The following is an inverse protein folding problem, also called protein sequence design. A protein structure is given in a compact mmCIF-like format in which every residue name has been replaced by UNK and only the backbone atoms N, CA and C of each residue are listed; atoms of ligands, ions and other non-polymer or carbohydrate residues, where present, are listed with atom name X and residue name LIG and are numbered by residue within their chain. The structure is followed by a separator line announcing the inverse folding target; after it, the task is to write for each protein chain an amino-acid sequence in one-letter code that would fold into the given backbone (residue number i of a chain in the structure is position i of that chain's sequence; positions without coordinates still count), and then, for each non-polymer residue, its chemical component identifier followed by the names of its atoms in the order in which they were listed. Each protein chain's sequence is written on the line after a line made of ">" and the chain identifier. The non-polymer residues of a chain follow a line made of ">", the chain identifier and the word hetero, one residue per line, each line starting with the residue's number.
data_IF_267559924249
#
_entry.id   IF_267559924249
#
_cell.length_a   1.000
_cell.length_b   1.000
_cell.length_c   1.000
_cell.angle_alpha   90.00
_cell.angle_beta   90.00
_cell.angle_gamma   90.00
#
_symmetry.space_group_name_H-M   'P 1'
#
loop_
_entity.id
_entity.type
_entity.pdbx_description
1 polymer ?
#
# COMPACT_ATOMS: atom_id res chain seq x y z
N UNK A 1 27.04 -55.89 -57.49
CA UNK A 1 27.45 -54.31 -57.49
C UNK A 1 25.82 -53.54 -56.19
N UNK A 2 25.75 -53.44 -54.96
CA UNK A 2 24.45 -53.24 -54.04
C UNK A 2 24.62 -51.76 -54.30
N UNK A 3 23.30 -51.21 -54.28
CA UNK A 3 23.02 -49.80 -54.17
C UNK A 3 22.76 -49.51 -52.66
N UNK A 4 24.07 -48.44 -51.89
CA UNK A 4 23.52 -47.97 -50.92
C UNK A 4 22.59 -46.51 -51.26
N UNK A 5 21.72 -46.79 -50.51
CA UNK A 5 20.39 -45.31 -50.32
C UNK A 5 20.61 -44.78 -49.24
N UNK A 6 21.18 -44.12 -49.30
CA UNK A 6 21.21 -42.70 -47.61
C UNK A 6 20.02 -42.37 -47.14
N UNK A 7 19.73 -42.48 -46.32
CA UNK A 7 18.22 -41.67 -46.09
C UNK A 7 18.42 -40.44 -44.94
N UNK A 8 18.24 -39.18 -45.76
CA UNK A 8 18.80 -38.10 -45.04
C UNK A 8 17.43 -37.92 -43.80
N UNK A 9 17.96 -38.36 -42.19
CA UNK A 9 17.17 -37.49 -41.68
C UNK A 9 17.05 -35.78 -41.69
N UNK A 10 16.29 -35.55 -41.94
CA UNK A 10 16.09 -33.80 -41.54
C UNK A 10 14.95 -33.60 -40.09
N UNK A 11 15.80 -33.08 -39.31
CA UNK A 11 16.36 -32.82 -37.77
C UNK A 11 15.62 -31.37 -38.06
N UNK A 12 14.20 -31.23 -38.00
CA UNK A 12 13.65 -29.93 -38.01
C UNK A 12 13.43 -29.55 -36.69
N UNK A 13 14.43 -28.31 -36.51
CA UNK A 13 14.74 -27.88 -35.16
C UNK A 13 13.34 -26.66 -35.18
N UNK A 14 12.30 -27.33 -34.57
CA UNK A 14 11.25 -26.37 -33.91
C UNK A 14 11.73 -25.29 -33.16
N UNK A 15 12.47 -23.91 -33.62
CA UNK A 15 12.70 -23.07 -32.80
C UNK A 15 11.14 -22.50 -32.66
N UNK A 16 10.25 -22.77 -31.06
CA UNK A 16 9.35 -21.81 -30.67
C UNK A 16 10.03 -20.40 -30.37
N UNK A 17 9.52 -19.83 -30.49
CA UNK A 17 10.11 -18.61 -30.47
C UNK A 17 9.00 -18.20 -29.17
N UNK A 18 9.26 -17.86 -28.37
CA UNK A 18 8.59 -17.54 -26.98
C UNK A 18 8.47 -16.11 -27.34
N UNK A 19 7.73 -15.43 -27.70
CA UNK A 19 7.30 -13.73 -28.06
C UNK A 19 7.22 -13.34 -26.72
N UNK A 20 8.41 -12.73 -26.04
CA UNK A 20 8.18 -11.99 -24.50
C UNK A 20 6.68 -11.06 -24.78
N UNK A 21 6.18 -11.22 -24.30
CA UNK A 21 5.25 -10.12 -24.30
C UNK A 21 5.52 -9.10 -23.82
N UNK A 22 4.89 -7.88 -24.21
CA UNK A 22 5.61 -6.37 -23.81
C UNK A 22 4.75 -6.65 -22.31
N UNK A 23 5.72 -5.68 -21.31
CA UNK A 23 5.24 -5.02 -20.28
C UNK A 23 4.29 -3.77 -20.69
N UNK A 24 3.46 -3.92 -20.12
CA UNK A 24 2.45 -2.54 -19.95
C UNK A 24 1.95 -2.12 -18.53
N UNK A 25 1.59 -0.82 -18.26
CA UNK A 25 1.14 0.02 -17.57
C UNK A 25 -0.06 0.53 -17.64
N UNK A 26 -0.81 0.33 -16.74
CA UNK A 26 -2.42 1.14 -16.89
C UNK A 26 -2.72 1.66 -15.38
N UNK A 27 -2.43 2.91 -15.69
CA UNK A 27 -2.77 4.24 -14.51
C UNK A 27 -4.90 4.12 -14.70
N UNK A 28 -5.28 3.80 -13.62
CA UNK A 28 -7.15 3.88 -13.76
C UNK A 28 -7.00 4.83 -12.72
N UNK A 29 -7.91 6.23 -12.98
CA UNK A 29 -8.32 7.45 -12.46
C UNK A 29 -9.92 7.24 -11.77
N UNK A 30 -10.18 6.89 -10.91
CA UNK A 30 -11.88 7.41 -10.74
C UNK A 30 -11.88 8.90 -9.83
N UNK A 31 -12.74 9.60 -10.82
CA UNK A 31 -13.01 10.33 -10.13
C UNK A 31 -14.86 10.63 -10.07
N UNK A 32 -14.73 11.17 -9.05
CA UNK A 32 -16.05 11.24 -7.91
C UNK A 32 -17.67 12.24 -8.21
N UNK A 33 -16.53 13.08 -9.25
CA UNK A 33 -18.02 14.18 -8.83
C UNK A 33 -18.96 14.02 -9.77
N UNK A 34 -19.05 13.27 -10.39
CA UNK A 34 -20.38 12.81 -10.88
C UNK A 34 -21.18 11.64 -9.91
N UNK A 35 -20.84 11.18 -9.02
CA UNK A 35 -21.35 10.22 -8.24
C UNK A 35 -22.29 10.61 -6.96
N UNK A 36 -23.30 10.62 -7.07
CA UNK A 36 -23.85 10.98 -5.62
C UNK A 36 -23.79 10.05 -4.72
N UNK A 37 -23.11 9.12 -4.45
CA UNK A 37 -22.98 8.12 -3.08
C UNK A 37 -22.26 7.02 -3.30
N UNK A 38 -22.14 6.49 -2.41
CA UNK A 38 -21.31 4.90 -2.09
C UNK A 38 -22.27 4.11 -3.66
N UNK A 39 -21.42 2.97 -3.56
CA UNK A 39 -21.81 1.95 -4.69
C UNK A 39 -21.42 0.93 -4.58
N UNK A 40 -22.39 -0.41 -3.89
CA UNK A 40 -22.10 -1.75 -4.07
C UNK A 40 -21.59 -2.13 -5.13
N UNK A 41 -22.06 -1.88 -6.35
CA UNK A 41 -21.83 -2.04 -7.84
C UNK A 41 -20.42 -2.19 -8.60
N UNK A 42 -20.16 -3.16 -9.45
CA UNK A 42 -18.41 -2.95 -9.70
C UNK A 42 -18.37 -2.30 -11.18
N UNK A 43 -19.43 -0.55 -11.26
CA UNK A 43 -19.27 0.10 -12.44
C UNK A 43 -18.44 1.19 -12.54
N UNK A 44 -17.65 1.42 -11.52
CA UNK A 44 -16.44 2.00 -11.64
C UNK A 44 -14.93 1.36 -12.24
N UNK A 45 -14.55 2.04 -13.05
CA UNK A 45 -13.35 1.27 -14.49
C UNK A 45 -12.52 0.69 -13.01
N UNK A 46 -12.01 1.53 -12.18
CA UNK A 46 -10.97 1.16 -10.91
C UNK A 46 -11.58 -0.51 -10.29
N UNK A 47 -13.19 -0.78 -10.08
CA UNK A 47 -13.45 -2.08 -9.82
C UNK A 47 -13.79 -3.14 -11.03
N UNK A 48 -14.18 -2.47 -12.26
CA UNK A 48 -14.26 -3.41 -13.39
C UNK A 48 -12.87 -3.95 -14.10
N UNK A 49 -12.09 -3.06 -13.89
CA UNK A 49 -10.08 -3.57 -13.82
C UNK A 49 -10.14 -4.93 -13.10
N UNK A 50 -10.35 -4.75 -11.56
CA UNK A 50 -9.88 -5.46 -10.80
C UNK A 50 -10.65 -7.18 -11.35
N UNK A 51 -12.01 -6.61 -10.95
CA UNK A 51 -13.16 -7.77 -11.79
C UNK A 51 -12.70 -8.28 -12.75
N UNK A 52 -12.54 -7.54 -13.78
CA UNK A 52 -12.33 -8.60 -14.88
C UNK A 52 -10.74 -9.41 -14.75
N UNK A 53 -9.80 -8.84 -14.28
CA UNK A 53 -8.41 -9.95 -13.93
C UNK A 53 -8.89 -11.18 -12.60
N UNK A 54 -9.74 -10.98 -11.88
CA UNK A 54 -9.97 -12.10 -11.52
C UNK A 54 -11.27 -13.06 -12.01
N UNK A 55 -11.87 -12.26 -12.93
CA UNK A 55 -12.72 -13.21 -13.61
C UNK A 55 -11.72 -14.29 -14.91
N UNK A 56 -10.56 -13.51 -15.23
CA UNK A 56 -9.54 -14.16 -15.79
C UNK A 56 -8.80 -14.73 -16.20
N UNK A 57 -8.65 -14.81 -14.48
CA UNK A 57 -7.02 -15.90 -13.86
C UNK A 57 -7.61 -16.97 -13.99
N UNK A 58 -6.13 -17.73 -14.28
CA UNK A 58 -6.20 -19.31 -14.76
C UNK A 58 -5.67 -20.17 -13.36
N UNK A 59 -4.64 -19.50 -12.83
CA UNK A 59 -3.98 -20.75 -12.07
C UNK A 59 -3.74 -19.58 -10.70
N UNK A 60 -3.89 -18.65 -10.23
CA UNK A 60 -3.73 -18.15 -8.90
C UNK A 60 -4.05 -16.58 -8.50
N UNK A 61 -4.46 -16.45 -7.97
CA UNK A 61 -4.92 -14.78 -7.34
C UNK A 61 -4.20 -14.95 -5.85
N UNK A 62 -3.64 -14.25 -5.29
CA UNK A 62 -2.98 -13.29 -4.54
C UNK A 62 -3.15 -12.22 -4.14
N UNK A 63 -3.94 -11.95 -3.09
CA UNK A 63 -4.45 -10.79 -2.49
C UNK A 63 -3.93 -9.97 -0.96
N UNK A 64 -3.57 -9.00 -1.03
CA UNK A 64 -3.42 -8.54 0.34
C UNK A 64 -4.35 -6.68 0.38
N UNK A 65 -5.59 -6.65 1.24
CA UNK A 65 -6.21 -5.63 1.45
C UNK A 65 -6.36 -5.55 2.87
N UNK A 66 -6.56 -4.21 3.04
CA UNK A 66 -7.42 -3.78 4.66
C UNK A 66 -8.79 -4.13 4.92
N UNK A 67 -9.33 -4.63 3.91
CA UNK A 67 -10.81 -5.55 4.38
C UNK A 67 -11.87 -4.84 3.03
N UNK A 68 -12.82 -5.43 2.88
CA UNK A 68 -14.13 -5.68 2.43
C UNK A 68 -14.88 -5.22 3.02
N UNK A 69 -15.86 -4.36 2.26
CA UNK A 69 -17.32 -3.90 2.33
C UNK A 69 -18.16 -3.21 1.50
N UNK A 70 -19.10 -4.23 1.24
CA UNK A 70 -20.33 -3.73 0.12
C UNK A 70 -19.65 -3.60 -1.44
N UNK A 71 -19.13 -5.16 -1.85
CA UNK A 71 -18.54 -5.40 -2.96
C UNK A 71 -18.72 -6.61 -3.16
N UNK A 72 -19.78 -7.15 -3.45
CA UNK A 72 -20.20 -8.80 -3.39
C UNK A 72 -19.62 -9.31 -5.08
N UNK A 73 -19.94 -8.30 -5.90
CA UNK A 73 -19.29 -8.88 -7.37
C UNK A 73 -17.69 -9.30 -7.37
N UNK A 74 -16.80 -8.53 -6.29
CA UNK A 74 -15.39 -8.68 -6.23
C UNK A 74 -15.33 -10.56 -5.59
N UNK A 75 -16.82 -10.41 -4.24
CA UNK A 75 -16.10 -11.63 -3.34
C UNK A 75 -16.85 -12.72 -4.38
N UNK A 76 -18.03 -12.65 -5.30
CA UNK A 76 -18.68 -13.71 -6.55
C UNK A 76 -17.28 -14.09 -6.85
N UNK A 77 -16.73 -13.22 -7.93
CA UNK A 77 -15.34 -13.57 -8.54
C UNK A 77 -14.63 -14.42 -8.34
N UNK A 78 -14.11 -14.25 -6.76
CA UNK A 78 -12.86 -14.69 -5.94
C UNK A 78 -13.78 -16.50 -5.66
N UNK A 79 -14.82 -16.40 -5.49
CA UNK A 79 -15.59 -17.74 -5.24
C UNK A 79 -15.79 -18.37 -6.55
N UNK A 80 -16.08 -18.12 -7.81
CA UNK A 80 -16.15 -18.08 -8.84
C UNK A 80 -15.04 -19.07 -9.51
N UNK A 81 -13.43 -18.22 -9.08
CA UNK A 81 -12.28 -18.57 -9.37
C UNK A 81 -11.77 -20.04 -8.69
N UNK A 82 -11.73 -19.96 -7.64
CA UNK A 82 -11.94 -21.56 -6.63
C UNK A 82 -12.48 -22.58 -7.37
N UNK A 83 -13.99 -22.04 -7.73
CA UNK A 83 -14.98 -23.19 -8.67
C UNK A 83 -14.01 -23.77 -9.78
N UNK A 84 -13.45 -22.68 -10.66
CA UNK A 84 -12.87 -23.07 -11.75
C UNK A 84 -11.22 -23.63 -11.46
N UNK A 85 -11.11 -23.84 -10.25
CA UNK A 85 -9.24 -24.56 -10.15
C UNK A 85 -8.22 -23.56 -9.30
N UNK A 86 -9.04 -22.29 -9.95
CA UNK A 86 -7.89 -21.25 -9.61
C UNK A 86 -7.49 -21.19 -8.15
N UNK A 87 -6.09 -21.37 -7.39
CA UNK A 87 -5.98 -21.28 -6.32
C UNK A 87 -5.77 -19.38 -5.82
N UNK A 88 -6.54 -19.16 -4.94
CA UNK A 88 -7.13 -18.12 -4.26
C UNK A 88 -6.50 -17.64 -2.71
N UNK A 89 -5.60 -16.98 -2.49
CA UNK A 89 -5.04 -16.70 -1.17
C UNK A 89 -5.30 -15.15 -0.84
N UNK A 90 -5.58 -15.30 0.70
CA UNK A 90 -5.86 -13.85 0.58
C UNK A 90 -4.87 -13.36 2.00
N UNK A 91 -4.92 -12.27 2.25
CA UNK A 91 -4.47 -11.65 3.86
C UNK A 91 -5.66 -10.20 4.04
N UNK A 92 -5.81 -10.42 5.20
CA UNK A 92 -6.91 -9.28 5.59
C UNK A 92 -6.10 -8.69 6.97
N UNK A 93 -6.49 -7.38 6.79
CA UNK A 93 -6.45 -7.00 8.37
C UNK A 93 -6.98 -7.03 9.42
N UNK A 94 -6.70 -7.26 10.71
CA UNK A 94 -7.48 -7.32 12.30
C UNK A 94 -6.78 -7.00 13.08
N UNK A 95 -7.16 -6.56 14.19
CA UNK A 95 -6.72 -5.82 15.38
C UNK A 95 -6.53 -7.13 16.50
N UNK A 96 -6.06 -6.28 17.16
CA UNK A 96 -5.79 -7.18 18.72
C UNK A 96 -6.73 -8.05 19.17
N UNK A 97 -7.87 -7.35 19.01
CA UNK A 97 -9.52 -7.83 19.09
C UNK A 97 -10.06 -8.60 18.94
N UNK A 98 -9.13 -9.09 17.58
CA UNK A 98 -10.11 -10.44 16.10
C UNK A 98 -10.75 -9.62 15.45
N UNK A 99 -10.98 -8.14 15.47
CA UNK A 99 -11.48 -7.13 14.79
C UNK A 99 -11.53 -6.64 13.13
N UNK A 100 -11.93 -6.93 12.29
CA UNK A 100 -11.84 -6.26 11.13
C UNK A 100 -12.28 -4.50 11.11
N UNK A 101 -11.98 -3.80 10.30
CA UNK A 101 -12.36 -2.28 10.14
C UNK A 101 -13.24 -2.71 9.47
N UNK A 102 -13.40 -2.65 8.28
CA UNK A 102 -14.86 -3.17 7.55
C UNK A 102 -16.07 -4.55 7.88
N UNK A 103 -17.12 -4.17 8.02
CA UNK A 103 -17.91 -4.45 7.87
C UNK A 103 -18.25 -6.33 7.32
N UNK A 104 -17.64 -6.06 6.36
CA UNK A 104 -18.35 -7.21 4.87
C UNK A 104 -16.83 -8.93 5.24
N UNK A 105 -15.61 -8.16 5.85
CA UNK A 105 -13.79 -8.61 5.33
C UNK A 105 -13.92 -9.94 5.71
N UNK A 106 -15.16 -10.56 7.37
CA UNK A 106 -15.15 -11.83 7.77
C UNK A 106 -15.63 -12.86 6.60
N UNK A 107 -16.28 -12.37 5.34
CA UNK A 107 -16.75 -13.16 4.47
C UNK A 107 -15.99 -13.86 3.85
N UNK A 108 -14.68 -13.09 3.41
CA UNK A 108 -13.62 -13.47 2.88
C UNK A 108 -12.78 -14.35 3.65
N UNK A 109 -13.16 -15.01 5.03
CA UNK A 109 -12.57 -16.29 5.70
C UNK A 109 -13.49 -17.05 5.85
N UNK A 110 -14.78 -16.66 5.80
CA UNK A 110 -16.44 -18.09 5.60
C UNK A 110 -16.20 -18.86 4.22
N UNK A 111 -15.44 -17.47 3.13
CA UNK A 111 -15.78 -18.83 1.54
C UNK A 111 -14.92 -18.48 1.16
N UNK A 112 -13.39 -18.32 1.23
CA UNK A 112 -12.34 -18.57 0.73
C UNK A 112 -11.22 -19.49 1.84
N UNK A 113 -10.70 -20.47 1.38
CA UNK A 113 -10.31 -21.68 2.57
C UNK A 113 -8.73 -20.79 2.76
N UNK A 114 -8.17 -20.31 2.29
CA UNK A 114 -6.88 -19.74 2.41
C UNK A 114 -6.57 -18.21 2.72
N UNK A 115 -7.32 -18.08 3.75
CA UNK A 115 -7.12 -16.36 4.25
C UNK A 115 -5.98 -16.19 5.37
N UNK A 116 -5.56 -15.69 5.50
CA UNK A 116 -4.78 -15.42 6.97
C UNK A 116 -4.99 -13.86 6.99
N UNK A 117 -4.17 -12.97 8.16
CA UNK A 117 -4.42 -12.12 9.05
C UNK A 117 -3.43 -11.93 9.90
N UNK A 118 -3.11 -10.40 10.52
CA UNK A 118 -2.10 -10.05 10.90
C UNK A 118 -2.20 -10.25 12.56
N UNK A 119 -3.54 -10.58 13.25
CA UNK A 119 -3.88 -10.83 14.26
C UNK A 119 -2.77 -11.42 15.35
N UNK A 120 -2.37 -12.63 14.77
CA UNK A 120 -0.96 -13.75 15.66
C UNK A 120 -0.10 -12.71 15.86
N UNK A 121 0.23 -11.69 14.85
CA UNK A 121 1.64 -11.07 14.54
C UNK A 121 1.75 -9.83 15.73
N UNK A 122 0.37 -9.43 15.84
CA UNK A 122 0.01 -8.14 16.73
C UNK A 122 0.00 -8.38 18.16
N UNK A 123 -0.66 -9.57 18.51
CA UNK A 123 -0.75 -10.19 19.53
C UNK A 123 1.25 -10.53 20.37
N UNK A 124 1.75 -11.37 19.19
CA UNK A 124 3.01 -11.34 19.62
C UNK A 124 3.76 -10.06 20.00
N UNK A 125 3.00 -9.12 19.81
CA UNK A 125 3.72 -7.47 19.46
C UNK A 125 3.12 -6.95 20.72
N UNK A 126 1.98 -7.24 21.29
CA UNK A 126 1.01 -7.25 22.41
C UNK A 126 2.07 -7.54 23.73
N UNK A 127 2.41 -8.92 23.37
CA UNK A 127 2.83 -9.89 24.87
C UNK A 127 4.27 -9.02 24.82
N UNK A 128 5.13 -8.74 24.01
CA UNK A 128 6.80 -8.07 23.69
C UNK A 128 6.10 -6.68 24.13
N UNK A 129 5.36 -5.93 24.10
CA UNK A 129 5.43 -4.48 24.98
C UNK A 129 4.91 -4.72 26.21
N UNK A 130 4.20 -5.75 26.61
CA UNK A 130 3.51 -5.99 28.69
C UNK A 130 4.93 -6.44 28.85
N UNK A 131 5.76 -7.12 28.46
CA UNK A 131 6.55 -8.19 29.01
C UNK A 131 8.16 -6.93 29.41
N UNK A 132 8.05 -6.01 28.52
CA UNK A 132 8.51 -5.24 28.44
C UNK A 132 8.17 -3.79 29.22
N UNK A 133 7.52 -3.78 29.64
CA UNK A 133 6.85 -2.89 30.65
C UNK A 133 6.70 -3.50 32.11
N UNK A 134 7.17 -4.76 32.34
CA UNK A 134 7.52 -5.28 33.29
C UNK A 134 8.81 -5.87 33.60
N UNK A 135 9.86 -5.05 32.85
CA UNK A 135 11.25 -5.58 32.99
C UNK A 135 12.03 -4.42 34.45
N UNK A 136 12.52 -4.51 35.35
CA UNK A 136 12.85 -3.79 36.08
C UNK A 136 14.20 -3.56 36.08
N UNK A 137 13.53 -2.19 35.17
CA UNK A 137 14.60 -1.52 34.45
C UNK A 137 14.58 -0.26 36.19
N UNK A 138 16.13 0.07 36.68
CA UNK A 138 15.82 1.12 37.05
C UNK A 138 15.44 2.52 36.73
N UNK A 139 14.08 2.68 37.01
CA UNK A 139 13.80 4.01 35.75
C UNK A 139 13.84 5.29 36.74
N UNK A 140 14.33 6.35 36.82
CA UNK A 140 14.45 7.58 37.28
C UNK A 140 12.89 8.05 37.70
N UNK A 141 12.54 8.12 38.53
CA UNK A 141 10.97 8.95 39.14
C UNK A 141 11.26 10.49 38.54
N UNK A 142 10.68 11.00 37.30
CA UNK A 142 10.62 12.36 37.38
C UNK A 142 9.62 13.04 37.69
N UNK A 143 9.36 13.83 38.41
CA UNK A 143 8.06 14.57 38.61
C UNK A 143 8.67 16.54 38.35
N UNK A 144 7.45 17.17 37.61
CA UNK A 144 7.36 18.33 37.51
C UNK A 144 7.37 19.03 39.27
N UNK A 145 8.01 20.40 39.49
CA UNK A 145 7.79 20.52 40.52
C UNK A 145 5.72 21.58 40.42
N UNK A 146 5.70 21.26 41.82
CA UNK A 146 4.15 21.93 41.91
C UNK A 146 3.94 23.14 41.55
N UNK A 147 2.69 24.00 40.54
CA UNK A 147 2.55 24.54 39.40
C UNK A 147 3.62 24.57 38.05
N UNK A 148 3.86 23.32 37.96
CA UNK A 148 4.50 23.35 35.88
C UNK A 148 5.21 24.31 36.25
N UNK A 149 6.24 25.07 36.78
CA UNK A 149 7.09 25.77 36.62
C UNK A 149 7.94 25.40 37.22
N UNK A 150 9.50 24.98 36.02
CA UNK A 150 10.77 24.34 36.37
C UNK A 150 10.99 23.20 35.74
N UNK A 151 12.16 22.93 35.68
CA UNK A 151 13.18 21.55 35.23
C UNK A 151 12.83 20.41 36.08
N UNK A 152 12.17 19.29 35.78
CA UNK A 152 12.23 17.98 35.57
C UNK A 152 13.29 17.82 36.61
N UNK A 153 12.45 17.17 37.58
CA UNK A 153 13.48 16.39 38.63
C UNK A 153 13.09 15.30 38.60
N UNK A 154 14.10 14.56 38.57
CA UNK A 154 14.62 12.82 38.43
C UNK A 154 14.96 12.57 39.65
N UNK A 155 14.43 11.34 40.26
CA UNK A 155 14.96 10.93 41.70
C UNK A 155 15.15 9.27 41.15
N UNK A 156 16.72 9.38 41.67
CA UNK A 156 16.74 7.04 41.28
C UNK A 156 15.83 6.50 42.98
N UNK A 157 15.66 5.78 42.79
CA UNK A 157 14.81 4.98 43.87
C UNK A 157 15.01 3.56 43.29
N UNK A 158 14.10 2.41 43.86
CA UNK A 158 13.70 1.36 43.81
C UNK A 158 12.15 2.11 43.50
N UNK A 159 11.83 2.65 41.87
CA UNK A 159 10.74 3.04 41.16
C UNK A 159 9.82 1.90 41.35
N UNK A 160 8.49 1.97 41.99
CA UNK A 160 7.10 1.56 40.95
C UNK A 160 6.97 2.20 39.71
N UNK A 161 7.72 0.81 38.72
CA UNK A 161 6.88 1.31 37.00
C UNK A 161 5.50 1.57 37.58
N UNK A 162 5.05 3.21 37.27
CA UNK A 162 3.80 3.37 36.89
C UNK A 162 3.53 2.29 35.59
N UNK A 163 2.65 1.25 36.14
CA UNK A 163 2.08 0.63 34.63
C UNK A 163 1.34 1.93 33.61
N UNK A 164 1.95 2.04 32.46
CA UNK A 164 1.34 3.56 31.34
C UNK A 164 0.71 2.16 30.87
N UNK A 165 -0.48 2.39 30.94
CA UNK A 165 -1.74 1.73 29.77
C UNK A 165 -1.19 1.50 28.44
N UNK A 166 -0.73 0.46 28.21
CA UNK A 166 -0.32 0.06 27.05
C UNK A 166 -1.70 0.10 25.86
N UNK A 167 -1.42 1.08 25.11
CA UNK A 167 -2.75 1.51 24.33
C UNK A 167 -2.54 1.29 22.92
N UNK A 168 -1.69 -0.50 22.68
CA UNK A 168 -1.73 -1.05 21.41
C UNK A 168 -2.88 -1.50 20.89
N UNK A 169 -3.36 -1.21 19.93
CA UNK A 169 -4.76 -1.96 19.02
C UNK A 169 -4.24 -2.85 18.27
N UNK A 170 -3.20 -2.72 17.63
CA UNK A 170 -2.59 -3.87 16.51
C UNK A 170 -1.81 -2.43 15.71
N UNK A 171 -0.98 -2.66 14.78
CA UNK A 171 -0.61 -2.17 13.53
C UNK A 171 -1.39 -2.30 12.52
N UNK A 172 -1.51 -1.07 11.49
CA UNK A 172 -2.73 -1.53 10.13
C UNK A 172 -1.51 -2.60 9.07
N UNK A 173 -2.33 -3.10 8.39
CA UNK A 173 -2.07 -4.20 7.31
C UNK A 173 -2.78 -3.53 6.38
N UNK A 174 -2.17 -2.25 5.48
CA UNK A 174 -2.73 -0.94 5.13
C UNK A 174 -2.67 -1.45 3.37
N UNK A 175 -1.98 -2.52 2.96
CA UNK A 175 -2.06 -2.81 1.50
C UNK A 175 -2.94 -3.00 0.42
N UNK A 176 -3.42 -3.06 -0.47
CA UNK A 176 -4.55 -3.05 -1.55
C UNK A 176 -3.91 -3.73 -2.71
N UNK A 177 -3.23 -4.71 -2.87
CA UNK A 177 -2.94 -5.17 -3.82
C UNK A 177 -3.35 -6.54 -4.64
N UNK A 178 -3.63 -7.23 -5.75
CA UNK A 178 -3.81 -8.45 -6.10
C UNK A 178 -2.75 -8.51 -7.07
N UNK A 179 -2.16 -9.90 -7.19
CA UNK A 179 -1.46 -10.28 -8.16
C UNK A 179 -2.18 -11.66 -8.50
N UNK A 180 -2.16 -11.99 -9.86
CA UNK A 180 -3.32 -12.79 -11.06
C UNK A 180 -1.85 -13.23 -11.76
N UNK A 181 -1.73 -14.54 -11.75
CA UNK A 181 -1.12 -15.54 -13.02
C UNK A 181 0.54 -15.80 -12.15
N UNK A 182 0.98 -14.98 -11.06
CA UNK A 182 2.28 -14.22 -11.59
C UNK A 182 2.88 -13.48 -12.06
N UNK A 183 1.86 -12.81 -12.66
CA UNK A 183 1.66 -11.64 -13.91
C UNK A 183 0.96 -10.13 -13.86
N UNK A 184 0.36 -10.57 -13.33
CA UNK A 184 -0.31 -9.15 -13.21
C UNK A 184 -0.77 -8.56 -11.78
N UNK A 185 -0.42 -7.28 -11.81
CA UNK A 185 -0.83 -6.94 -10.23
C UNK A 185 -1.54 -5.75 -10.39
N UNK A 186 -2.80 -5.75 -9.77
CA UNK A 186 -3.46 -4.35 -9.31
C UNK A 186 -3.09 -3.65 -8.34
N UNK A 187 -2.84 -2.52 -7.76
CA UNK A 187 -2.60 -1.93 -6.38
C UNK A 187 -3.08 -0.47 -6.84
N UNK A 188 -2.99 0.37 -5.73
CA UNK A 188 -3.44 1.40 -5.41
C UNK A 188 -3.90 2.07 -3.97
N UNK A 189 -4.43 3.24 -4.78
CA UNK A 189 -5.21 3.85 -3.08
C UNK A 189 -6.41 3.39 -2.79
N UNK A 190 -6.97 2.43 -3.59
CA UNK A 190 -8.58 2.15 -3.33
C UNK A 190 -8.68 1.20 -2.94
N UNK A 191 -9.61 1.37 -1.00
CA UNK A 191 -10.10 -0.30 -0.26
C UNK A 191 -10.93 -0.70 -1.01
N UNK A 192 -11.08 -2.36 -0.95
CA UNK A 192 -12.26 -2.59 -1.30
C UNK A 192 -13.60 -2.75 -0.49
N UNK A 193 -14.29 -1.87 -1.58
CA UNK A 193 -15.36 -0.65 -0.62
C UNK A 193 -16.03 -0.03 -1.49
N UNK A 194 -17.39 0.30 -1.43
CA UNK A 194 -18.85 0.67 -1.59
C UNK A 194 -17.88 2.24 -2.26
N UNK A 195 -17.16 2.96 -1.09
CA UNK A 195 -16.58 4.38 -1.64
C UNK A 195 -15.42 4.08 -2.38
N UNK A 196 -14.33 3.07 -2.22
CA UNK A 196 -13.49 2.52 -2.66
C UNK A 196 -13.60 2.89 -3.84
N UNK A 197 -13.27 1.34 -4.70
CA UNK A 197 -13.67 0.45 -5.68
C UNK A 197 -14.92 1.14 -6.09
N UNK A 198 -16.31 0.89 -5.60
CA UNK A 198 -17.74 1.65 -5.62
C UNK A 198 -17.35 2.86 -6.18
N UNK A 199 -16.74 3.87 -6.47
CA UNK A 199 -16.00 4.38 -7.06
C UNK A 199 -16.45 6.44 -6.09
N UNK A 200 -16.79 6.37 -4.53
CA UNK A 200 -17.14 7.63 -4.61
C UNK A 200 -16.51 8.11 -4.23
N UNK A 201 -14.70 7.34 -3.78
CA UNK A 201 -13.81 8.52 -3.56
C UNK A 201 -12.82 8.73 -4.61
N UNK A 202 -12.13 9.83 -4.57
CA UNK A 202 -11.28 10.18 -5.47
C UNK A 202 -9.78 8.96 -5.12
N UNK A 203 -9.90 8.06 -6.09
CA UNK A 203 -8.79 7.16 -5.81
C UNK A 203 -7.89 6.57 -7.39
N UNK A 204 -7.05 6.50 -7.34
CA UNK A 204 -6.08 6.05 -8.67
C UNK A 204 -6.07 4.28 -8.39
N UNK A 205 -5.48 3.25 -9.42
CA UNK A 205 -4.78 2.22 -9.17
C UNK A 205 -4.42 1.79 -10.37
N UNK A 206 -3.25 0.72 -10.18
CA UNK A 206 -2.33 1.05 -11.72
C UNK A 206 -2.44 -0.49 -12.25
N UNK A 207 -2.88 -1.11 -13.02
CA UNK A 207 -2.96 -2.83 -13.55
C UNK A 207 -1.64 -2.54 -14.39
N UNK A 208 -0.64 -3.53 -13.79
CA UNK A 208 0.49 -3.42 -14.56
C UNK A 208 0.64 -5.13 -15.15
N UNK A 209 0.83 -5.39 -16.36
CA UNK A 209 1.12 -6.39 -16.97
C UNK A 209 2.40 -7.10 -16.63
N UNK A 210 3.06 -7.12 -16.34
CA UNK A 210 4.53 -7.33 -15.99
C UNK A 210 5.42 -8.38 -14.98
N UNK A 211 5.50 -9.76 -15.51
CA UNK A 211 6.42 -10.75 -14.37
C UNK A 211 6.96 -10.27 -13.77
N UNK A 212 8.43 -9.37 -14.11
CA UNK A 212 9.31 -9.18 -12.93
C UNK A 212 8.93 -7.89 -11.96
N UNK A 213 7.15 -7.90 -12.44
CA UNK A 213 6.61 -6.59 -11.18
C UNK A 213 5.97 -7.29 -10.40
N UNK A 214 5.25 -8.53 -11.09
CA UNK A 214 4.28 -9.59 -10.20
C UNK A 214 5.10 -10.11 -8.87
N UNK A 215 6.76 -10.41 -9.35
CA UNK A 215 7.32 -11.48 -8.51
C UNK A 215 7.92 -10.55 -7.71
N UNK A 216 8.30 -9.30 -7.76
CA UNK A 216 8.37 -8.55 -6.31
C UNK A 216 7.55 -8.39 -5.40
N UNK A 217 6.04 -8.28 -6.13
CA UNK A 217 4.86 -8.53 -5.33
C UNK A 217 4.19 -9.47 -4.69
N UNK A 218 4.82 -10.68 -5.13
CA UNK A 218 4.71 -11.96 -4.82
C UNK A 218 5.65 -12.16 -3.23
N UNK A 219 6.66 -11.74 -3.59
CA UNK A 219 7.54 -11.85 -2.47
C UNK A 219 7.89 -11.22 -1.23
N UNK A 220 6.98 -9.96 -1.44
CA UNK A 220 5.93 -9.54 -0.46
C UNK A 220 4.68 -10.28 0.28
N UNK A 221 4.03 -10.73 -0.43
CA UNK A 221 2.80 -11.29 -0.66
C UNK A 221 3.15 -12.77 0.27
N UNK A 222 4.47 -13.49 -0.05
CA UNK A 222 4.96 -14.56 0.80
C UNK A 222 5.25 -14.29 2.24
N UNK A 223 6.07 -13.16 2.04
CA UNK A 223 6.59 -12.90 3.62
C UNK A 223 5.60 -12.57 4.40
N UNK A 224 4.44 -12.24 4.04
CA UNK A 224 3.37 -11.64 4.84
C UNK A 224 2.51 -13.24 5.04
N UNK A 225 2.29 -14.09 4.05
CA UNK A 225 1.24 -15.26 3.85
C UNK A 225 2.18 -16.06 4.71
N UNK A 226 3.20 -16.98 4.06
CA UNK A 226 3.75 -17.95 3.98
C UNK A 226 4.73 -18.11 5.22
N UNK A 227 5.39 -16.93 5.60
CA UNK A 227 6.76 -16.75 6.80
C UNK A 227 5.86 -15.94 7.79
N UNK A 228 4.36 -15.55 7.86
CA UNK A 228 3.97 -14.68 8.54
C UNK A 228 4.38 -13.85 9.59
N UNK A 229 5.26 -13.11 8.92
CA UNK A 229 5.97 -12.12 8.74
C UNK A 229 5.04 -10.51 8.35
N UNK A 230 4.86 -9.89 9.76
CA UNK A 230 3.87 -8.40 9.26
C UNK A 230 4.59 -7.09 10.15
N UNK A 231 4.12 -6.08 9.56
CA UNK A 231 5.04 -4.88 10.05
C UNK A 231 6.30 -4.48 10.81
N UNK A 232 6.19 -4.76 11.84
CA UNK A 232 8.01 -4.75 12.27
C UNK A 232 8.43 -5.88 12.21
N UNK A 233 7.72 -6.91 12.20
CA UNK A 233 8.50 -8.46 11.91
C UNK A 233 9.27 -8.55 10.65
N UNK A 234 9.29 -7.42 9.71
CA UNK A 234 9.91 -8.22 8.47
C UNK A 234 11.35 -6.90 8.78
N UNK A 235 12.13 -8.09 7.90
CA UNK A 235 13.37 -7.36 7.88
C UNK A 235 13.65 -6.17 7.21
N UNK A 236 14.67 -5.40 7.63
CA UNK A 236 14.41 -3.83 7.26
C UNK A 236 15.85 -4.26 6.25
N UNK A 237 15.06 -3.48 5.20
CA UNK A 237 15.98 -3.42 3.88
C UNK A 237 16.54 -2.57 3.40
N UNK A 238 15.81 -1.39 3.84
CA UNK A 238 15.90 0.36 3.46
C UNK A 238 16.10 0.62 2.76
N UNK A 239 15.73 -0.16 1.12
CA UNK A 239 15.92 -0.20 -0.37
C UNK A 239 15.10 -0.50 -1.19
N UNK A 240 14.11 0.00 -1.89
CA UNK A 240 13.42 -0.23 -3.11
C UNK A 240 13.74 -1.04 -3.76
N UNK A 241 12.76 -1.29 -4.89
CA UNK A 241 13.24 -2.20 -5.40
C UNK A 241 12.93 -1.74 -6.96
N UNK A 242 14.11 -1.96 -7.79
CA UNK A 242 13.92 -0.91 -9.56
C UNK A 242 13.45 -2.23 -10.24
N UNK A 243 12.48 -2.40 -11.02
CA UNK A 243 12.16 -2.78 -12.37
C UNK A 243 12.30 -2.34 -13.41
N UNK A 244 13.28 -2.58 -14.24
CA UNK A 244 13.00 -2.23 -15.65
C UNK A 244 11.85 -2.57 -16.57
N UNK A 245 10.87 -1.55 -17.40
CA UNK A 245 9.85 -2.26 -18.29
C UNK A 245 10.45 -2.73 -19.87
N UNK A 246 9.85 -4.20 -19.89
CA UNK A 246 11.02 -4.83 -20.92
C UNK A 246 10.51 -4.02 -22.29
N UNK A 247 9.15 -2.99 -23.00
CA UNK A 247 9.24 -2.33 -23.69
C UNK A 247 9.49 -0.69 -24.50
N UNK A 248 9.78 -0.04 -22.41
CA UNK A 248 10.58 0.94 -22.85
C UNK A 248 11.63 0.99 -21.72
N UNK A 249 13.16 0.91 -22.09
CA UNK A 249 14.40 1.05 -21.52
C UNK A 249 14.13 2.55 -20.60
N UNK A 250 13.53 3.46 -20.85
CA UNK A 250 13.52 4.27 -20.39
C UNK A 250 12.53 4.68 -18.80
N UNK A 251 11.54 3.66 -19.30
CA UNK A 251 10.52 3.08 -18.20
C UNK A 251 10.81 2.29 -17.21
N UNK A 252 10.50 2.72 -15.56
CA UNK A 252 11.17 1.91 -14.70
C UNK A 252 10.32 2.04 -13.49
N UNK A 253 9.96 1.25 -12.71
CA UNK A 253 8.94 1.19 -11.58
C UNK A 253 10.39 0.93 -10.57
N UNK A 254 10.07 2.00 -9.43
CA UNK A 254 10.06 1.55 -8.32
C UNK A 254 9.41 1.47 -7.05
N UNK A 255 9.74 0.00 -6.53
CA UNK A 255 8.81 -0.33 -5.46
C UNK A 255 9.15 -0.73 -4.24
N UNK A 256 8.45 -0.17 -3.39
CA UNK A 256 9.26 0.12 -1.70
C UNK A 256 8.05 -0.54 -0.99
N UNK A 257 8.01 -1.43 0.06
CA UNK A 257 7.04 -1.88 1.08
C UNK A 257 7.24 -1.04 2.74
N UNK A 258 6.07 -0.31 2.97
CA UNK A 258 6.93 -0.21 4.16
C UNK A 258 6.44 -0.98 5.85
N UNK A 259 6.73 -1.33 6.46
CA UNK A 259 7.77 -0.45 6.78
C UNK A 259 9.48 -0.54 6.37
N UNK A 260 9.85 -1.87 6.03
CA UNK A 260 10.83 -2.30 5.76
C UNK A 260 11.87 -1.64 4.74
N UNK A 261 11.35 -1.76 4.07
CA UNK A 261 11.95 -0.59 2.79
C UNK A 261 12.52 1.34 3.19
N UNK A 262 11.67 1.37 3.98
CA UNK A 262 11.89 2.70 4.43
C UNK A 262 11.09 3.81 3.40
N UNK A 263 9.68 3.45 2.82
CA UNK A 263 9.88 3.97 1.67
C UNK A 263 9.28 5.41 1.18
N UNK A 264 9.73 6.28 2.63
CA UNK A 264 9.50 7.59 2.25
C UNK A 264 11.14 8.08 2.02
N UNK A 265 11.64 7.35 2.38
CA UNK A 265 13.49 8.32 2.26
C UNK A 265 14.14 7.13 1.03
N UNK A 266 13.62 5.92 0.67
CA UNK A 266 14.17 4.90 -0.20
C UNK A 266 13.68 5.29 -1.74
N UNK A 267 12.31 5.53 -1.75
CA UNK A 267 11.26 5.93 -3.11
C UNK A 267 10.87 7.53 -3.05
N UNK A 268 9.86 7.95 -2.27
CA UNK A 268 9.22 9.22 -2.49
C UNK A 268 10.55 10.31 -2.13
N UNK A 269 11.35 10.80 -1.21
CA UNK A 269 12.11 11.59 -0.78
C UNK A 269 13.45 11.58 -2.19
N UNK A 270 13.83 10.44 -2.73
CA UNK A 270 14.56 10.91 -4.14
C UNK A 270 13.99 11.87 -5.12
N UNK A 271 12.75 11.50 -5.28
CA UNK A 271 11.98 11.95 -6.44
C UNK A 271 11.73 13.40 -6.01
N UNK A 272 11.05 14.11 -4.96
CA UNK A 272 10.89 15.04 -4.51
C UNK A 272 12.10 15.73 -4.29
N UNK A 273 13.04 15.68 -3.87
CA UNK A 273 14.69 16.43 -3.85
C UNK A 273 15.27 16.65 -5.16
N UNK A 274 14.62 15.51 -6.43
CA UNK A 274 14.74 15.92 -7.82
C UNK A 274 14.26 16.74 -8.69
N UNK A 275 13.34 17.11 -8.12
CA UNK A 275 11.90 18.12 -8.71
C UNK A 275 12.58 19.49 -9.36
N UNK A 276 12.41 20.01 -10.76
CA UNK A 276 13.23 20.54 -11.05
C UNK A 276 12.46 21.90 -11.27
N UNK A 277 10.78 21.35 -11.69
CA UNK A 277 10.00 22.62 -12.73
C UNK A 277 8.35 22.20 -11.68
N UNK A 278 7.81 21.13 -11.26
CA UNK A 278 6.49 21.17 -10.22
C UNK A 278 6.52 20.24 -9.57
N UNK A 279 5.63 20.00 -8.36
CA UNK A 279 5.51 18.69 -7.69
C UNK A 279 3.74 19.19 -7.32
N UNK A 280 2.74 18.05 -7.74
CA UNK A 280 1.53 18.33 -7.48
C UNK A 280 0.80 17.00 -6.63
N UNK A 281 0.42 17.02 -5.73
CA UNK A 281 0.41 16.37 -4.70
C UNK A 281 -1.39 16.32 -4.55
N UNK A 282 -1.99 14.98 -4.65
CA UNK A 282 -3.51 14.67 -4.32
C UNK A 282 -3.15 14.03 -3.05
N UNK A 283 -3.83 13.69 -1.94
CA UNK A 283 -3.72 13.17 -0.54
C UNK A 283 -4.73 13.27 -0.11
N UNK A 284 -4.76 11.86 0.95
CA UNK A 284 -5.60 12.13 1.94
C UNK A 284 -5.06 12.50 3.69
N UNK A 285 -3.95 12.08 3.81
CA UNK A 285 -2.90 12.19 4.86
C UNK A 285 -1.33 12.89 4.43
N UNK A 286 -1.44 14.00 5.00
CA UNK A 286 -0.01 14.54 5.30
C UNK A 286 0.07 15.09 6.36
N UNK A 287 0.88 14.40 7.35
CA UNK A 287 1.30 14.53 8.38
C UNK A 287 3.11 14.55 8.63
N UNK A 288 3.73 13.66 7.47
CA UNK A 288 5.05 13.03 7.80
C UNK A 288 5.94 14.51 7.67
N UNK A 289 7.11 14.52 8.69
CA UNK A 289 7.87 16.42 9.03
C UNK A 289 8.59 16.15 7.72
N UNK A 290 9.61 15.48 7.70
CA UNK A 290 10.73 15.69 6.74
C UNK A 290 10.31 15.30 5.38
N UNK A 291 9.15 15.11 4.52
CA UNK A 291 8.35 15.43 3.75
C UNK A 291 8.10 16.54 2.99
N UNK A 292 7.53 17.17 4.20
CA UNK A 292 6.85 18.55 4.06
C UNK A 292 7.72 19.58 4.34
N UNK A 293 8.61 19.51 5.25
CA UNK A 293 10.50 20.08 5.00
C UNK A 293 10.99 20.54 3.45
N UNK A 294 10.67 19.09 2.59
CA UNK A 294 11.41 19.04 1.38
C UNK A 294 10.69 19.69 0.65
N UNK A 295 9.25 19.62 0.45
CA UNK A 295 8.30 20.50 -0.31
C UNK A 295 8.26 21.85 -0.19
N UNK A 296 8.41 22.51 1.34
CA UNK A 296 9.24 23.78 1.83
C UNK A 296 10.47 24.13 0.74
N UNK A 297 11.51 23.10 1.11
CA UNK A 297 12.57 23.19 0.37
C UNK A 297 12.81 23.27 -1.21
N UNK A 298 11.77 22.25 -2.08
CA UNK A 298 12.11 22.53 -3.38
C UNK A 298 10.87 23.78 -3.62
N UNK A 299 9.90 23.99 -3.00
CA UNK A 299 9.25 25.74 -3.25
C UNK A 299 10.44 26.71 -3.65
N UNK A 300 11.51 26.97 -2.05
CA UNK A 300 12.48 27.51 -1.84
C UNK A 300 13.12 27.57 -3.19
N UNK A 301 13.51 26.81 -3.92
CA UNK A 301 14.19 26.21 -5.22
C UNK A 301 13.68 26.88 -6.55
N UNK A 302 12.53 27.37 -6.09
CA UNK A 302 11.45 27.99 -7.45
C UNK A 302 10.97 26.83 -8.28
N UNK A 303 10.24 25.78 -7.67
CA UNK A 303 9.77 24.31 -8.15
C UNK A 303 8.45 24.93 -7.79
N UNK A 304 7.62 24.50 -8.05
CA UNK A 304 6.06 24.94 -8.47
C UNK A 304 5.06 23.78 -7.65
N UNK A 305 5.18 24.25 -6.05
CA UNK A 305 4.07 23.21 -5.59
C UNK A 305 2.56 23.32 -5.28
N UNK A 306 1.70 22.05 -5.93
CA UNK A 306 0.29 22.49 -5.39
C UNK A 306 -0.11 21.36 -4.83
N UNK A 307 -1.21 21.33 -3.89
CA UNK A 307 -1.54 20.11 -2.94
C UNK A 307 -2.95 19.95 -3.04
N UNK A 308 -3.66 19.22 -3.16
CA UNK A 308 -5.09 18.92 -2.71
C UNK A 308 -4.93 17.51 -1.56
N UNK A 309 -5.55 18.47 -0.52
CA UNK A 309 -5.76 17.76 0.46
C UNK A 309 -7.18 17.05 0.74
N UNK A 310 -7.57 16.15 1.72
CA UNK A 310 -8.91 15.70 2.15
C UNK A 310 -9.31 16.35 3.44
N UNK A 311 -10.15 17.08 3.80
CA UNK A 311 -10.50 17.17 4.97
C UNK A 311 -10.83 16.59 5.74
N UNK A 312 -10.71 15.51 6.10
CA UNK A 312 -10.16 14.45 6.97
C UNK A 312 -8.82 14.66 8.04
N UNK A 313 -7.66 14.82 6.37
CA UNK A 313 -6.44 14.68 6.60
C UNK A 313 -6.32 16.15 7.38
N UNK A 314 -7.07 17.34 6.69
CA UNK A 314 -6.96 18.51 7.23
C UNK A 314 -6.86 18.99 8.82
N UNK A 315 -8.16 17.97 9.25
CA UNK A 315 -8.42 17.98 10.90
C UNK A 315 -7.87 16.96 11.79
N UNK A 316 -6.41 16.74 11.17
CA UNK A 316 -5.83 15.91 11.87
C UNK A 316 -4.45 17.33 12.94
N UNK A 317 -4.49 16.55 14.03
CA UNK A 317 -3.85 17.55 15.15
C UNK A 317 -2.24 17.90 14.21
N UNK A 318 -2.11 16.67 13.29
CA UNK A 318 -0.04 16.81 12.83
C UNK A 318 -0.67 16.99 11.62
N UNK A 319 -1.45 17.49 11.35
CA UNK A 319 -1.11 18.39 9.59
C UNK A 319 -0.84 19.16 9.40
N UNK A 320 -0.11 18.96 8.18
CA UNK A 320 1.12 19.50 7.75
C UNK A 320 0.34 20.89 7.11
N UNK A 321 -0.68 20.97 6.49
CA UNK A 321 -1.20 22.18 5.62
C UNK A 321 -1.74 24.18 6.00
N UNK A 322 -1.43 23.67 7.46
CA UNK A 322 -1.22 25.46 7.82
C UNK A 322 0.15 25.59 7.61
N UNK A 323 1.02 24.93 7.79
CA UNK A 323 2.56 24.97 7.81
C UNK A 323 3.01 25.29 6.33
N UNK A 324 2.44 24.04 5.50
CA UNK A 324 2.99 24.49 4.15
C UNK A 324 2.38 25.60 3.28
N UNK A 325 1.03 26.29 4.04
CA UNK A 325 0.43 27.84 3.36
C UNK A 325 1.13 28.88 4.00
N UNK A 326 1.74 28.66 5.40
CA UNK A 326 2.54 29.64 5.97
C UNK A 326 3.72 29.92 5.28
N UNK A 327 4.02 28.51 4.36
CA UNK A 327 5.50 29.14 3.76
C UNK A 327 5.11 28.96 2.28
N UNK A 328 4.39 29.86 1.85
CA UNK A 328 3.69 30.12 0.53
C UNK A 328 3.27 29.27 -0.33
N UNK A 329 2.95 27.68 0.24
CA UNK A 329 2.74 26.56 -0.67
C UNK A 329 1.32 26.57 -1.01
N UNK A 330 0.38 26.95 -1.94
CA UNK A 330 -1.18 26.94 -1.71
C UNK A 330 -1.46 25.03 -2.15
N UNK A 331 -1.97 25.12 -0.88
CA UNK A 331 -3.14 24.08 -0.41
C UNK A 331 -4.50 24.22 -0.34
N UNK A 332 -5.03 23.37 -1.36
CA UNK A 332 -6.17 23.09 -1.01
C UNK A 332 -7.26 21.89 -0.38
N UNK A 333 -8.24 22.08 0.38
CA UNK A 333 -8.96 21.63 0.77
C UNK A 333 -10.25 20.83 0.38
N UNK A 334 -10.54 19.83 -0.01
CA UNK A 334 -11.83 19.11 -0.79
C UNK A 334 -12.58 18.18 0.60
N UNK A 335 -13.90 18.72 0.44
CA UNK A 335 -14.70 18.08 1.19
C UNK A 335 -15.90 18.62 0.58
N UNK A 336 -16.33 17.42 -0.30
CA UNK A 336 -17.45 16.58 -0.80
C UNK A 336 -18.18 15.56 -0.35
N UNK A 337 -19.06 15.13 -0.08
CA UNK A 337 -19.46 13.54 0.23
C UNK A 337 -18.67 12.40 0.58
N UNK A 338 -17.61 12.56 -0.55
CA UNK A 338 -16.51 11.57 -1.05
C UNK A 338 -15.12 11.77 0.15
N UNK A 339 -14.28 10.86 -0.63
CA UNK A 339 -13.09 11.38 0.11
C UNK A 339 -11.83 11.73 -0.77
N UNK A 340 -10.98 12.36 -0.82
CA UNK A 340 -9.14 12.76 -1.71
C UNK A 340 -8.73 11.49 -0.98
N UNK A 341 -8.97 10.52 -1.54
CA UNK A 341 -8.16 9.44 -1.08
C UNK A 341 -6.79 8.81 -1.52
N UNK A 342 -6.66 9.64 -2.56
CA UNK A 342 -5.30 9.23 -3.17
C UNK A 342 -4.18 9.32 -2.49
N UNK A 343 -3.09 8.79 -2.88
CA UNK A 343 -1.44 8.73 -2.17
C UNK A 343 -0.72 9.28 -3.09
N UNK A 344 -0.58 10.41 -3.94
CA UNK A 344 0.11 10.80 -5.25
C UNK A 344 0.80 12.02 -5.12
N UNK A 345 1.56 11.66 -5.99
CA UNK A 345 2.35 12.99 -6.34
C UNK A 345 3.00 12.81 -7.88
N UNK A 346 2.53 13.46 -8.88
CA UNK A 346 3.12 13.91 -10.00
C UNK A 346 4.39 14.72 -10.11
N UNK A 347 5.47 14.92 -10.25
CA UNK A 347 6.93 15.60 -10.03
C UNK A 347 7.25 15.68 -11.79
N UNK A 348 7.46 16.81 -12.02
CA UNK A 348 7.73 17.67 -13.05
C UNK A 348 7.21 16.88 -14.68
N UNK A 349 5.94 16.94 -14.58
CA UNK A 349 5.04 15.47 -15.46
C UNK A 349 5.63 14.84 -15.72
N UNK A 350 6.45 14.27 -15.29
CA UNK A 350 7.41 12.96 -15.59
C UNK A 350 7.28 11.82 -14.56
N UNK A 351 7.63 11.89 -13.38
CA UNK A 351 7.68 11.08 -12.37
C UNK A 351 6.18 10.69 -11.59
N UNK A 352 5.64 9.81 -11.98
CA UNK A 352 4.18 9.53 -10.54
C UNK A 352 5.05 8.50 -9.29
N UNK A 353 4.48 9.38 -8.42
CA UNK A 353 4.48 8.63 -6.90
C UNK A 353 3.18 8.22 -6.76
N UNK A 354 3.07 6.89 -6.38
CA UNK A 354 0.89 6.27 -6.17
C UNK A 354 1.51 5.26 -5.18
N UNK A 355 0.44 4.97 -4.67
CA UNK A 355 0.42 3.59 -3.73
C UNK A 355 -0.65 3.88 -2.81
N UNK A 356 -1.07 2.70 -1.65
CA UNK A 356 -1.49 2.46 -0.97
C UNK A 356 -1.18 3.77 0.48
N UNK A 357 0.37 3.89 1.18
CA UNK A 357 1.06 4.26 2.39
C UNK A 357 0.48 6.14 2.07
N UNK A 358 -0.21 6.21 2.89
CA UNK A 358 -0.20 7.55 3.25
C UNK A 358 0.81 8.15 3.86
N UNK A 359 0.77 9.26 3.83
CA UNK A 359 2.02 10.07 3.77
C UNK A 359 1.75 10.68 5.61
N UNK A 360 2.62 9.66 6.69
CA UNK A 360 2.16 10.28 7.87
C UNK A 360 3.68 9.33 8.41
#
# INVERSE_FOLDING_TARGET
>A
VPKFTAAFLLIGIIFSSTTTRADEINLILNSPINKSGPSNDCEADICKTLLSAILTAEKTIDFAIYGMRGQPDILEALESALDRGVTVRGIIDKDIDDKNYYADTWMLEEKLTNIRSDYVSDKRTLEKLKKKNWSKSKKSKCKRPEGNKGPLQCFEGEGYASKTDIRFKGDIMHNKLFIVDNRYVWTGSANISDTGTGGYNANNALFIDSKPVANVFTAEFERMHTEGLFHRAKQVTRTATSVNMATSPEQNITIAFSPQDYAVYSAVMPVLKGAKDSIDIAIFFLTHKNISIELVEAHKRGVKVRIILDATGATNEYSKHQFLREKGIPVKIENWGGKMHMKSALVDGKHLITGSMNWT
#
